data_IF_880910228440
#
_entry.id   IF_880910228440
#
_cell.length_a   1.000
_cell.length_b   1.000
_cell.length_c   1.000
_cell.angle_alpha   90.00
_cell.angle_beta   90.00
_cell.angle_gamma   90.00
#
_symmetry.space_group_name_H-M   'P 1'
#
loop_
_entity.id
_entity.type
_entity.pdbx_description
1 polymer ?
#
# COMPACT_ATOMS: atom_id res chain seq x y z
N UNK A 1 -13.16 25.92 23.39
CA UNK A 1 -12.77 24.67 24.03
C UNK A 1 -12.74 23.97 22.64
N UNK A 2 -11.58 23.03 22.08
CA UNK A 2 -11.31 22.85 20.52
C UNK A 2 -12.24 21.61 20.21
N UNK A 3 -12.40 21.56 18.87
CA UNK A 3 -12.69 20.38 17.76
C UNK A 3 -12.83 20.94 16.88
N UNK A 4 -11.53 20.39 16.00
CA UNK A 4 -11.37 21.18 14.51
C UNK A 4 -9.78 20.38 13.82
N UNK A 5 -9.47 19.09 14.68
CA UNK A 5 -8.67 18.57 14.19
C UNK A 5 -8.25 16.94 13.58
N UNK A 6 -9.63 15.96 13.50
CA UNK A 6 -9.35 14.88 13.24
C UNK A 6 -9.50 14.38 11.67
N UNK A 7 -10.23 15.66 11.22
CA UNK A 7 -10.89 15.11 9.88
C UNK A 7 -10.30 14.65 8.42
N UNK A 8 -9.17 15.89 8.54
CA UNK A 8 -8.09 16.25 7.65
C UNK A 8 -6.62 15.11 7.11
N UNK A 9 -6.55 14.84 8.62
CA UNK A 9 -5.25 14.09 8.72
C UNK A 9 -5.83 12.23 8.57
N UNK A 10 -6.90 11.81 8.41
CA UNK A 10 -8.10 10.50 8.42
C UNK A 10 -7.93 10.09 6.56
N UNK A 11 -8.38 11.88 6.16
CA UNK A 11 -8.72 11.81 4.46
C UNK A 11 -7.00 11.49 4.03
N UNK A 12 -6.39 12.54 4.02
CA UNK A 12 -4.74 12.32 3.64
C UNK A 12 -4.42 10.96 4.18
N UNK A 13 -4.31 10.63 5.22
CA UNK A 13 -3.59 8.89 5.67
C UNK A 13 -4.59 7.80 4.65
N UNK A 14 -5.94 8.27 4.62
CA UNK A 14 -6.63 6.87 3.76
C UNK A 14 -6.13 7.14 2.19
N UNK A 15 -6.10 8.32 1.57
CA UNK A 15 -5.59 8.85 0.56
C UNK A 15 -4.48 7.93 0.06
N UNK A 16 -3.29 7.97 1.21
CA UNK A 16 -1.90 8.00 1.07
C UNK A 16 -1.60 6.79 0.49
N UNK A 17 -2.61 5.65 1.94
CA UNK A 17 -2.96 4.12 1.96
C UNK A 17 -3.39 3.52 0.38
N UNK A 18 -4.27 3.93 0.25
CA UNK A 18 -4.74 3.84 -1.17
C UNK A 18 -4.02 3.83 -2.49
N UNK A 19 -3.17 4.69 -2.20
CA UNK A 19 -2.17 4.95 -3.33
C UNK A 19 -0.78 3.84 -3.08
N UNK A 20 -0.51 4.02 -2.02
CA UNK A 20 0.34 2.67 -1.79
C UNK A 20 0.70 1.31 -2.20
N UNK A 21 -0.96 1.05 -2.35
CA UNK A 21 -1.49 -0.55 -2.75
C UNK A 21 -1.47 -0.16 -4.25
N UNK A 22 -1.64 0.39 -4.69
CA UNK A 22 -1.90 0.91 -5.87
C UNK A 22 -0.16 0.29 -6.39
N UNK A 23 0.35 1.56 -6.18
CA UNK A 23 1.81 1.21 -6.70
C UNK A 23 2.79 -0.44 -6.43
N UNK A 24 2.32 -1.02 -5.78
CA UNK A 24 2.89 -2.24 -4.83
C UNK A 24 2.02 -3.21 -6.16
N UNK A 25 0.51 -3.08 -6.48
CA UNK A 25 0.16 -4.25 -7.30
C UNK A 25 0.24 -3.64 -8.87
N UNK A 26 0.78 -2.88 -9.16
CA UNK A 26 1.13 -2.33 -10.52
C UNK A 26 3.06 -2.72 -10.84
N UNK A 27 3.38 -2.67 -9.76
CA UNK A 27 5.09 -3.30 -9.77
C UNK A 27 4.60 -4.99 -9.53
N UNK A 28 3.74 -5.53 -9.04
CA UNK A 28 3.41 -7.33 -8.60
C UNK A 28 2.86 -7.60 -10.55
N UNK A 29 2.47 -6.69 -10.80
CA UNK A 29 1.43 -7.03 -12.57
C UNK A 29 2.76 -6.68 -13.47
N UNK A 30 3.59 -5.68 -13.09
CA UNK A 30 4.27 -5.97 -14.38
C UNK A 30 5.39 -6.92 -14.42
N UNK A 31 5.92 -7.43 -13.18
CA UNK A 31 6.64 -8.60 -13.29
C UNK A 31 5.79 -10.13 -13.38
N UNK A 32 4.74 -10.08 -13.21
CA UNK A 32 3.88 -11.19 -13.84
C UNK A 32 3.44 -11.11 -15.07
N UNK A 33 3.97 -10.01 -15.53
CA UNK A 33 3.76 -10.50 -17.65
C UNK A 33 4.82 -10.05 -17.89
N UNK A 34 6.18 -9.84 -17.10
CA UNK A 34 7.19 -9.90 -18.24
C UNK A 34 8.03 -8.97 -18.68
N UNK A 35 7.43 -7.53 -18.13
CA UNK A 35 7.92 -6.48 -18.35
C UNK A 35 9.44 -6.02 -17.37
N UNK A 36 9.09 -6.77 -15.97
CA UNK A 36 10.25 -6.17 -15.09
C UNK A 36 10.59 -7.77 -14.87
N UNK A 37 11.94 -7.77 -14.47
CA UNK A 37 13.00 -9.10 -13.61
C UNK A 37 13.54 -8.28 -12.26
N UNK A 38 12.86 -8.94 -11.82
CA UNK A 38 14.04 -9.00 -10.10
C UNK A 38 14.21 -9.82 -9.49
N UNK A 39 14.89 -9.80 -8.28
CA UNK A 39 15.27 -11.04 -7.63
C UNK A 39 13.80 -11.71 -6.81
N UNK A 40 14.22 -12.75 -6.63
CA UNK A 40 12.65 -13.41 -5.34
C UNK A 40 12.28 -12.83 -4.20
N UNK A 41 13.42 -12.67 -3.97
CA UNK A 41 13.51 -11.67 -2.70
C UNK A 41 12.92 -10.44 -2.55
N UNK A 42 13.40 -9.46 -3.64
CA UNK A 42 12.12 -8.24 -3.63
C UNK A 42 10.98 -8.51 -4.49
N UNK A 43 10.02 -9.65 -4.58
CA UNK A 43 8.99 -10.02 -4.97
C UNK A 43 8.20 -10.63 -3.51
N UNK A 44 9.26 -11.04 -2.66
CA UNK A 44 8.84 -11.10 -1.19
C UNK A 44 8.57 -9.95 -0.45
N UNK A 45 9.52 -9.09 -0.27
CA UNK A 45 9.24 -8.23 -0.07
C UNK A 45 7.95 -6.92 -0.50
N UNK A 46 7.55 -7.00 -2.07
CA UNK A 46 6.48 -6.34 -2.15
C UNK A 46 4.79 -7.20 -2.57
N UNK A 47 5.15 -8.47 -1.99
CA UNK A 47 4.12 -9.33 -1.36
C UNK A 47 3.83 -8.95 0.14
N UNK A 48 4.90 -8.75 1.19
CA UNK A 48 4.93 -8.41 2.38
C UNK A 48 4.10 -6.92 2.97
N UNK A 49 4.51 -6.27 1.91
CA UNK A 49 4.28 -5.15 1.75
C UNK A 49 2.65 -4.80 1.29
N UNK A 50 2.19 -5.50 0.04
CA UNK A 50 1.08 -5.55 0.08
C UNK A 50 0.16 -5.50 0.97
N UNK A 51 0.35 -7.09 1.43
CA UNK A 51 -0.31 -7.73 2.77
C UNK A 51 -0.65 -6.61 4.25
N UNK A 52 0.65 -5.91 4.01
CA UNK A 52 0.92 -4.72 5.95
C UNK A 52 0.09 -3.59 5.08
N UNK A 53 -0.54 -3.22 3.91
CA UNK A 53 -1.26 -2.51 3.34
C UNK A 53 -2.58 -2.67 3.45
N UNK A 54 -2.98 -3.66 2.52
CA UNK A 54 -4.55 -4.44 2.96
C UNK A 54 -4.71 -4.61 4.20
N UNK A 55 -3.76 -4.77 5.36
CA UNK A 55 -4.24 -4.86 6.73
C UNK A 55 -4.32 -3.38 7.36
N UNK A 56 -3.72 -2.51 7.26
CA UNK A 56 -3.75 -1.01 7.31
C UNK A 56 -5.21 -0.42 6.89
N UNK A 57 -5.59 -1.09 5.55
CA UNK A 57 -6.78 -0.39 4.91
C UNK A 57 -7.95 -1.14 6.11
N UNK A 58 -8.12 -2.43 6.35
CA UNK A 58 -8.83 -2.95 6.78
C UNK A 58 -9.17 -2.77 8.37
N UNK A 59 -7.79 -2.26 8.50
CA UNK A 59 -7.69 -1.55 10.20
C UNK A 59 -7.45 -2.75 10.94
N UNK A 60 -6.36 -4.22 10.76
CA UNK A 60 -6.17 -5.23 11.44
C UNK A 60 -5.02 -4.96 12.05
N UNK A 61 -5.02 -5.18 13.13
CA UNK A 61 -3.92 -5.25 14.24
C UNK A 61 -3.24 -6.50 14.43
#
# INVERSE_FOLDING_TARGET
MHQSGNSDTQAVDNSQRYSSRKVVSALLEVNGRGYWETSESNLQLLRDLYQEVEDRIEGIE
#
